data_IF_682052224106
#
_entry.id   IF_682052224106
#
_cell.length_a   1.000
_cell.length_b   1.000
_cell.length_c   1.000
_cell.angle_alpha   90.00
_cell.angle_beta   90.00
_cell.angle_gamma   90.00
#
_symmetry.space_group_name_H-M   'P 1'
#
loop_
_entity.id
_entity.type
_entity.pdbx_description
1 polymer ?
#
# COMPACT_ATOMS: atom_id res chain seq x y z
N UNK A 1 -23.85 -11.09 -9.55
CA UNK A 1 -22.81 -10.35 -10.45
C UNK A 1 -22.95 -9.64 -11.41
N UNK A 2 -22.81 -7.81 -11.20
CA UNK A 2 -23.50 -7.01 -12.35
C UNK A 2 -22.90 -7.35 -13.80
N UNK A 3 -23.32 -6.93 -14.32
CA UNK A 3 -22.76 -6.46 -16.05
C UNK A 3 -21.36 -5.93 -16.13
N UNK A 4 -21.45 -5.28 -15.12
CA UNK A 4 -20.44 -4.60 -14.85
C UNK A 4 -19.40 -4.74 -14.64
N UNK A 5 -19.13 -5.53 -13.26
CA UNK A 5 -18.11 -6.44 -12.67
C UNK A 5 -17.91 -7.39 -14.01
N UNK A 6 -18.83 -7.79 -14.78
CA UNK A 6 -18.21 -8.74 -16.20
C UNK A 6 -17.65 -8.52 -17.43
N UNK A 7 -17.71 -7.07 -17.37
CA UNK A 7 -16.75 -6.45 -18.07
C UNK A 7 -15.61 -5.95 -17.39
N UNK A 8 -15.20 -5.38 -16.13
CA UNK A 8 -14.01 -5.31 -15.46
C UNK A 8 -13.37 -6.51 -15.55
N UNK A 9 -13.94 -7.87 -14.93
CA UNK A 9 -12.74 -8.86 -15.12
C UNK A 9 -12.38 -9.23 -16.50
N UNK A 10 -13.60 -9.28 -17.47
CA UNK A 10 -12.95 -9.55 -19.14
C UNK A 10 -11.96 -8.71 -19.44
N UNK A 11 -11.82 -7.62 -18.79
CA UNK A 11 -10.55 -6.64 -19.37
C UNK A 11 -9.64 -6.73 -18.10
N UNK A 12 -9.65 -7.04 -17.11
CA UNK A 12 -8.35 -7.36 -16.61
C UNK A 12 -7.55 -8.54 -16.67
N UNK A 13 -8.11 -9.68 -17.25
CA UNK A 13 -8.20 -10.93 -17.42
C UNK A 13 -7.53 -10.62 -18.82
N UNK A 14 -7.75 -9.94 -19.97
CA UNK A 14 -7.63 -9.91 -21.46
C UNK A 14 -6.01 -9.43 -21.77
N UNK A 15 -5.46 -10.26 -22.26
CA UNK A 15 -4.16 -10.37 -22.70
C UNK A 15 -3.49 -9.29 -23.26
N UNK A 16 -4.21 -8.00 -22.64
CA UNK A 16 -3.53 -6.46 -22.95
C UNK A 16 -2.08 -6.44 -22.99
N UNK A 17 -1.44 -5.42 -24.17
CA UNK A 17 0.66 -4.61 -23.73
C UNK A 17 0.06 -4.02 -22.34
N UNK A 18 1.34 -3.81 -21.70
CA UNK A 18 1.01 -3.08 -20.68
C UNK A 18 1.48 -1.69 -20.95
N UNK A 19 1.29 -1.19 -21.76
CA UNK A 19 1.44 -0.08 -22.67
C UNK A 19 0.15 0.72 -22.42
N UNK A 20 -1.10 -0.20 -23.15
CA UNK A 20 -2.46 -0.01 -23.04
C UNK A 20 -3.05 0.00 -21.23
N UNK A 21 -2.16 -1.01 -20.55
CA UNK A 21 -3.22 -0.98 -19.48
C UNK A 21 -2.40 0.17 -18.36
N UNK A 22 -1.53 0.71 -18.96
CA UNK A 22 -0.94 1.98 -18.21
C UNK A 22 -1.06 3.08 -18.58
N UNK A 23 -2.08 3.21 -19.90
CA UNK A 23 -2.45 4.36 -20.69
C UNK A 23 -3.52 4.53 -19.91
N UNK A 24 -4.58 3.37 -19.98
CA UNK A 24 -6.07 3.52 -19.16
C UNK A 24 -5.74 3.69 -17.67
N UNK A 25 -5.04 3.30 -16.90
CA UNK A 25 -4.85 3.63 -15.34
C UNK A 25 -4.45 4.83 -15.06
N UNK A 26 -3.15 5.71 -16.02
CA UNK A 26 -2.81 7.00 -16.13
C UNK A 26 -4.41 8.38 -16.69
N UNK A 27 -5.19 7.98 -17.48
CA UNK A 27 -6.33 8.47 -17.80
C UNK A 27 -7.16 8.52 -16.69
N UNK A 28 -7.39 7.15 -15.85
CA UNK A 28 -8.43 7.53 -14.85
C UNK A 28 -8.03 8.05 -13.18
N UNK A 29 -6.63 7.68 -13.32
CA UNK A 29 -5.72 8.44 -12.14
C UNK A 29 -5.98 10.03 -12.35
N UNK A 30 -6.11 10.61 -13.90
CA UNK A 30 -5.72 11.68 -14.26
C UNK A 30 -7.25 12.47 -13.95
N UNK A 31 -8.09 11.94 -14.53
CA UNK A 31 -9.39 12.26 -14.47
C UNK A 31 -9.96 12.28 -12.51
N UNK A 32 -9.53 11.33 -11.52
CA UNK A 32 -9.67 11.63 -10.33
C UNK A 32 -8.74 13.05 -9.75
N UNK A 33 -7.56 12.93 -10.20
CA UNK A 33 -7.01 14.25 -10.00
C UNK A 33 -7.46 15.56 -10.82
N UNK A 34 -8.11 15.53 -11.95
CA UNK A 34 -8.64 16.80 -12.30
C UNK A 34 -9.85 17.11 -11.29
N UNK A 35 -10.44 16.48 -10.82
CA UNK A 35 -11.73 16.48 -9.64
C UNK A 35 -11.32 16.69 -8.48
N UNK A 36 -10.14 16.20 -8.05
CA UNK A 36 -9.44 16.86 -6.85
C UNK A 36 -9.06 18.46 -6.95
N UNK A 37 -9.12 19.31 -8.03
CA UNK A 37 -8.44 20.13 -8.05
C UNK A 37 -9.50 21.32 -8.00
N UNK A 38 -10.79 20.62 -8.36
CA UNK A 38 -12.38 21.64 -7.65
C UNK A 38 -12.51 21.41 -5.73
N UNK A 39 -11.77 20.76 -5.30
CA UNK A 39 -11.55 20.75 -3.67
C UNK A 39 -12.24 21.74 -2.91
N UNK A 40 -13.06 22.31 -2.50
CA UNK A 40 -13.40 22.95 -1.82
C UNK A 40 -12.49 23.56 -0.58
N UNK A 41 -12.49 24.57 0.01
CA UNK A 41 -11.43 25.48 1.06
C UNK A 41 -11.91 24.25 2.07
N UNK A 42 -11.35 23.68 3.40
CA UNK A 42 -12.25 22.96 4.06
C UNK A 42 -12.66 21.67 4.19
N UNK A 43 -12.66 20.95 3.26
CA UNK A 43 -12.77 19.77 2.71
C UNK A 43 -11.93 18.44 3.51
N UNK A 44 -10.72 18.77 3.36
CA UNK A 44 -9.75 17.93 4.59
C UNK A 44 -10.34 17.70 6.26
N UNK A 45 -10.77 18.91 6.30
CA UNK A 45 -11.42 18.93 7.84
C UNK A 45 -12.88 18.54 7.94
N UNK A 46 -13.58 19.11 6.83
CA UNK A 46 -15.15 18.50 7.12
C UNK A 46 -15.09 16.77 6.80
N UNK A 47 -14.07 16.31 5.77
CA UNK A 47 -13.81 14.77 5.64
C UNK A 47 -13.21 14.35 7.21
N UNK A 48 -12.24 14.87 7.80
CA UNK A 48 -12.01 14.67 9.19
C UNK A 48 -13.22 14.29 10.31
N UNK A 49 -13.65 15.47 10.36
CA UNK A 49 -14.97 15.51 11.17
C UNK A 49 -16.11 14.40 10.48
N UNK A 50 -16.35 14.19 9.43
CA UNK A 50 -17.60 12.80 8.93
C UNK A 50 -16.58 11.64 9.38
N UNK A 51 -15.27 11.22 9.22
CA UNK A 51 -14.82 9.52 9.78
C UNK A 51 -14.96 9.55 11.06
N UNK A 52 -14.87 11.11 11.88
CA UNK A 52 -15.25 10.46 13.88
C UNK A 52 -16.65 10.32 13.70
N UNK A 53 -17.76 9.91 12.93
CA UNK A 53 -18.70 8.97 12.93
C UNK A 53 -19.06 8.11 12.82
N UNK A 54 -17.55 7.25 12.06
CA UNK A 54 -17.04 5.93 11.23
C UNK A 54 -17.05 5.02 13.26
N UNK A 55 -17.54 4.02 12.63
CA UNK A 55 -16.27 2.67 13.38
C UNK A 55 -14.66 2.79 12.86
N UNK A 56 -14.25 2.25 14.06
CA UNK A 56 -12.70 2.45 13.65
C UNK A 56 -12.41 1.71 12.67
N UNK A 57 -12.85 0.55 12.24
CA UNK A 57 -12.69 -0.06 11.14
C UNK A 57 -14.31 -0.88 10.39
N UNK A 58 -14.53 -1.07 9.51
CA UNK A 58 -15.71 -1.82 8.56
C UNK A 58 -15.14 -2.55 8.36
N UNK A 59 -15.95 -3.50 7.99
CA UNK A 59 -15.83 -5.39 6.91
C UNK A 59 -14.26 -5.93 7.66
N UNK A 60 -14.01 -6.21 9.01
CA UNK A 60 -12.81 -6.65 9.03
C UNK A 60 -12.75 -7.97 8.85
N UNK A 61 -14.01 -8.94 8.62
CA UNK A 61 -13.51 -10.14 8.27
C UNK A 61 -13.26 -10.36 6.95
N UNK A 62 -13.97 -9.61 5.74
CA UNK A 62 -13.34 -9.60 4.52
C UNK A 62 -12.27 -8.74 4.55
N UNK A 63 -11.83 -7.73 4.81
CA UNK A 63 -10.18 -7.51 4.90
C UNK A 63 -9.02 -8.76 5.13
N UNK A 64 -9.73 -9.48 5.90
CA UNK A 64 -8.96 -10.64 6.41
C UNK A 64 -8.98 -11.79 5.58
N UNK A 65 -10.21 -11.95 4.71
CA UNK A 65 -10.42 -13.35 3.67
C UNK A 65 -9.30 -12.67 2.74
N UNK A 66 -9.70 -11.37 2.18
CA UNK A 66 -8.38 -11.19 1.05
C UNK A 66 -7.34 -10.98 0.93
N UNK A 67 -7.03 -10.87 2.37
CA UNK A 67 -5.22 -11.07 2.57
C UNK A 67 -4.55 -12.54 2.89
N UNK A 68 -5.36 -13.62 3.18
CA UNK A 68 -4.58 -14.72 3.72
C UNK A 68 -4.91 -15.53 2.54
N UNK A 69 -5.27 -15.16 1.13
CA UNK A 69 -5.55 -16.04 0.27
C UNK A 69 -4.25 -16.52 -0.56
N UNK A 70 -3.23 -15.87 -0.18
CA UNK A 70 -1.83 -16.21 -1.24
C UNK A 70 -0.68 -16.65 -0.22
N UNK A 71 0.15 -17.70 -0.57
CA UNK A 71 0.99 -18.55 0.81
C UNK A 71 2.32 -17.60 0.15
N UNK A 72 2.86 -17.53 1.38
CA UNK A 72 4.38 -16.97 1.69
C UNK A 72 5.29 -17.33 0.64
N UNK A 73 5.27 -18.46 0.04
CA UNK A 73 6.12 -18.80 -0.92
C UNK A 73 5.91 -17.76 -2.25
N UNK A 74 4.96 -17.06 -2.51
CA UNK A 74 4.54 -16.54 -3.75
C UNK A 74 5.56 -14.87 -2.90
N UNK A 75 5.10 -14.37 -2.01
CA UNK A 75 5.76 -13.13 -1.69
C UNK A 75 7.36 -13.65 -1.57
N UNK A 76 8.17 -14.21 -1.41
CA UNK A 76 9.29 -14.91 -1.61
C UNK A 76 9.68 -14.36 -3.52
N UNK A 77 9.37 -14.89 -3.99
CA UNK A 77 9.28 -14.10 -5.73
C UNK A 77 8.87 -12.71 -5.68
N UNK A 78 7.93 -12.00 -4.72
CA UNK A 78 7.45 -11.29 -5.37
C UNK A 78 8.53 -9.60 -4.61
N UNK A 79 8.46 -9.70 -3.00
CA UNK A 79 9.53 -8.82 -2.32
C UNK A 79 10.51 -9.02 -2.16
N UNK A 80 11.13 -8.37 -1.91
CA UNK A 80 12.98 -8.08 -1.26
C UNK A 80 13.05 -9.04 -0.27
N UNK A 81 14.48 -9.05 0.19
CA UNK A 81 15.38 -9.95 1.02
C UNK A 81 14.06 -9.92 2.79
N UNK A 82 13.95 -8.44 3.07
CA UNK A 82 13.73 -8.33 4.15
C UNK A 82 11.55 -8.22 4.38
N UNK A 83 10.87 -8.89 3.21
CA UNK A 83 10.25 -9.05 2.91
C UNK A 83 9.01 -7.47 3.60
N UNK A 84 9.32 -6.49 3.33
CA UNK A 84 8.54 -5.13 3.16
C UNK A 84 7.51 -5.16 2.32
N UNK A 85 6.37 -5.50 2.77
CA UNK A 85 4.94 -5.53 2.20
C UNK A 85 4.61 -4.03 2.18
N UNK A 86 4.96 -2.90 2.30
CA UNK A 86 4.29 -2.04 1.88
C UNK A 86 5.94 -0.63 1.19
N UNK A 87 5.36 0.67 1.17
CA UNK A 87 6.19 1.09 0.49
C UNK A 87 8.12 1.38 0.54
N UNK A 88 8.92 1.38 -0.35
CA UNK A 88 10.36 0.95 -0.30
C UNK A 88 10.89 2.42 -0.36
N UNK A 89 12.00 3.03 -0.18
CA UNK A 89 12.91 3.72 -0.33
C UNK A 89 13.70 4.11 -1.26
N UNK A 90 13.53 4.59 -2.64
CA UNK A 90 14.58 4.34 -3.73
C UNK A 90 15.11 5.72 -3.98
N UNK A 91 16.84 5.92 -3.39
CA UNK A 91 17.72 7.20 -2.99
C UNK A 91 18.40 7.32 -4.23
N UNK A 92 18.68 6.43 -5.21
CA UNK A 92 18.77 6.20 -6.71
C UNK A 92 18.37 5.68 -7.29
N UNK A 93 17.88 5.83 -8.97
CA UNK A 93 17.71 4.81 -9.87
C UNK A 93 18.36 3.51 -10.07
N UNK A 94 19.46 3.70 -9.31
CA UNK A 94 20.77 2.59 -9.35
C UNK A 94 19.87 1.42 -8.13
N UNK A 95 19.13 1.96 -7.17
CA UNK A 95 18.92 1.10 -6.10
C UNK A 95 18.13 0.01 -6.23
N UNK A 96 19.20 -1.54 -6.09
CA UNK A 96 17.83 -2.50 -5.89
C UNK A 96 16.92 -2.63 -5.07
N UNK A 97 15.68 -3.37 -5.50
CA UNK A 97 14.16 -3.23 -4.06
C UNK A 97 15.45 -3.81 -2.58
N UNK A 98 16.22 -4.83 -2.48
CA UNK A 98 16.80 -5.17 -1.37
C UNK A 98 17.28 -3.45 -0.74
N UNK A 99 18.20 -2.98 -1.21
CA UNK A 99 18.55 -1.38 -1.10
C UNK A 99 17.38 -0.85 -0.55
N UNK A 100 16.38 -0.42 -1.24
CA UNK A 100 15.13 0.33 -1.34
C UNK A 100 14.27 -0.04 0.05
N UNK A 101 14.20 -1.32 0.47
CA UNK A 101 13.32 -2.08 1.77
C UNK A 101 14.78 -1.32 2.78
N UNK A 102 15.87 -1.70 2.75
CA UNK A 102 16.77 -1.42 4.17
C UNK A 102 16.40 0.67 4.20
N UNK A 103 16.50 1.49 3.67
CA UNK A 103 16.71 2.69 3.46
C UNK A 103 15.08 2.85 3.77
N UNK A 104 14.10 2.59 3.30
CA UNK A 104 12.80 2.65 4.01
C UNK A 104 12.73 2.38 5.38
N UNK A 105 13.01 1.24 6.12
CA UNK A 105 13.16 0.89 7.57
C UNK A 105 14.14 1.53 8.05
N UNK A 106 15.53 1.78 8.17
CA UNK A 106 16.51 2.94 8.67
C UNK A 106 15.02 4.46 8.96
N UNK A 107 15.03 4.36 7.26
CA UNK A 107 14.08 6.08 7.61
C UNK A 107 13.24 5.77 8.56
N UNK A 108 12.22 4.72 8.33
CA UNK A 108 11.56 4.74 9.67
C UNK A 108 11.74 4.96 11.10
N UNK A 109 12.83 4.24 11.15
CA UNK A 109 13.34 4.23 12.86
C UNK A 109 13.87 5.31 13.25
N UNK A 110 14.32 6.03 12.32
CA UNK A 110 15.02 7.69 12.12
C UNK A 110 13.62 8.99 12.82
N UNK A 111 12.72 8.19 11.67
CA UNK A 111 11.45 9.54 11.87
C UNK A 111 10.62 9.35 12.96
N UNK A 112 10.67 7.93 13.62
CA UNK A 112 10.16 7.25 15.15
C UNK A 112 11.30 7.81 15.91
N UNK A 113 12.76 7.88 16.38
CA UNK A 113 13.48 8.22 16.56
C UNK A 113 13.73 7.24 17.80
N UNK A 114 13.74 5.82 16.99
CA UNK A 114 14.01 4.48 17.71
C UNK A 114 15.41 4.50 18.34
N UNK A 115 15.81 4.01 19.41
CA UNK A 115 16.81 3.85 20.23
C UNK A 115 16.78 2.93 21.14
N UNK A 116 18.08 2.30 21.73
CA UNK A 116 18.30 0.76 22.39
C UNK A 116 17.51 1.06 23.76
N UNK A 117 17.04 -0.18 24.37
CA UNK A 117 15.92 0.00 25.45
C UNK A 117 15.00 0.28 25.47
N UNK A 118 14.22 0.83 24.76
CA UNK A 118 12.69 0.84 24.40
C UNK A 118 12.07 0.11 24.29
N UNK A 119 10.45 0.04 24.15
CA UNK A 119 9.12 -1.61 24.37
C UNK A 119 8.74 -0.84 23.58
N UNK A 120 8.82 -1.45 22.13
CA UNK A 120 8.13 -1.04 20.94
C UNK A 120 7.32 -2.09 20.93
N UNK A 121 5.89 -1.36 20.29
CA UNK A 121 4.69 -2.05 19.45
C UNK A 121 4.59 -1.83 18.32
N UNK A 122 4.36 -2.81 17.16
CA UNK A 122 4.52 -2.67 15.82
C UNK A 122 3.08 -3.17 15.80
N UNK A 123 2.27 -2.39 15.03
CA UNK A 123 0.45 -2.63 14.63
C UNK A 123 0.39 -2.93 12.86
N UNK A 124 0.44 -4.12 13.00
CA UNK A 124 0.22 -4.83 11.17
C UNK A 124 1.60 -5.12 10.89
N UNK A 125 2.07 -5.87 11.88
CA UNK A 125 3.62 -5.91 11.35
C UNK A 125 3.67 -6.56 10.09
N UNK A 126 2.39 -7.18 9.24
CA UNK A 126 2.71 -8.12 8.36
C UNK A 126 3.78 -9.35 8.50
N UNK A 127 4.93 -9.39 7.56
CA UNK A 127 5.83 -10.20 7.67
C UNK A 127 7.42 -10.17 8.82
N UNK A 128 6.67 -9.12 9.34
CA UNK A 128 7.62 -8.71 11.02
C UNK A 128 9.06 -8.09 10.15
N UNK A 129 8.51 -7.38 8.81
CA UNK A 129 9.95 -6.35 8.31
C UNK A 129 10.72 -5.80 8.85
N UNK A 130 9.66 -4.43 10.00
CA UNK A 130 10.12 -3.83 10.98
C UNK A 130 10.66 -4.34 11.96
N UNK A 131 9.85 -5.49 12.87
CA UNK A 131 10.14 -6.10 13.51
C UNK A 131 11.35 -6.64 13.73
N UNK A 132 11.85 -7.13 12.83
CA UNK A 132 13.63 -7.51 12.91
C UNK A 132 14.00 -7.13 12.16
N UNK A 133 13.61 -6.19 12.04
CA UNK A 133 15.08 -4.89 11.84
C UNK A 133 15.19 -3.87 12.80
N UNK A 134 14.56 -3.98 13.67
CA UNK A 134 14.33 -3.42 14.84
C UNK A 134 14.98 -3.98 16.18
N UNK A 135 15.31 -5.57 15.98
CA UNK A 135 15.32 -6.47 16.54
C UNK A 135 17.36 -6.94 16.85
#
# INVERSE_FOLDING_TARGET
MSLISRALIAFESAPLPDAVRRGAVSFLVGRVKHQLKDTPPGASAKFAQDMGNHVIAEHTADANKQHYEVPAEFFRLCLGPRFKYSSCLYKSPADTLAMAEVHALTETCANAELAEGQHILELGCGWGSMTLFMA
#
